data_IF_553738538714
#
_entry.id   IF_553738538714
#
_cell.length_a   1.000
_cell.length_b   1.000
_cell.length_c   1.000
_cell.angle_alpha   90.00
_cell.angle_beta   90.00
_cell.angle_gamma   90.00
#
_symmetry.space_group_name_H-M   'P 1'
#
loop_
_entity.id
_entity.type
_entity.pdbx_description
1 polymer ?
#
# COMPACT_ATOMS: atom_id res chain seq x y z
N UNK A 1 31.48 9.70 3.08
CA UNK A 1 31.15 9.91 2.03
C UNK A 1 28.92 9.05 1.58
N UNK A 2 28.11 10.07 2.03
CA UNK A 2 26.79 9.11 2.36
C UNK A 2 26.49 9.58 1.05
N UNK A 3 26.15 9.08 -0.29
CA UNK A 3 25.28 8.82 -1.37
C UNK A 3 24.22 9.94 -1.05
N UNK A 4 24.25 10.91 -1.60
CA UNK A 4 22.30 11.70 -1.95
C UNK A 4 21.89 10.85 -2.08
N UNK A 5 20.52 11.13 -1.84
CA UNK A 5 18.99 10.60 -2.13
C UNK A 5 19.25 11.11 -3.40
N UNK A 6 19.37 9.90 -4.64
CA UNK A 6 19.30 10.52 -6.18
C UNK A 6 17.38 10.47 -6.07
N UNK A 7 16.88 11.69 -6.82
CA UNK A 7 15.70 11.98 -6.24
C UNK A 7 14.95 11.29 -7.32
N UNK A 8 14.47 9.55 -7.09
CA UNK A 8 13.84 8.91 -7.94
C UNK A 8 12.19 9.39 -8.63
N UNK A 9 11.71 10.67 -7.76
CA UNK A 9 10.47 10.85 -8.22
C UNK A 9 10.16 11.07 -10.06
N UNK A 10 10.74 11.02 -10.45
CA UNK A 10 10.72 10.41 -11.51
C UNK A 10 9.90 9.24 -12.58
N UNK A 11 10.61 8.01 -11.15
CA UNK A 11 9.96 6.77 -11.49
C UNK A 11 8.72 6.24 -10.97
N UNK A 12 8.38 7.74 -10.06
CA UNK A 12 7.54 7.56 -9.02
C UNK A 12 6.00 7.83 -9.92
N UNK A 13 6.39 9.29 -10.39
CA UNK A 13 5.60 9.82 -11.36
C UNK A 13 5.27 8.93 -12.62
N UNK A 14 6.03 7.98 -13.53
CA UNK A 14 5.90 6.88 -14.30
C UNK A 14 4.82 6.09 -13.28
N UNK A 15 4.76 5.73 -12.60
CA UNK A 15 4.31 4.60 -11.80
C UNK A 15 2.90 5.11 -11.32
N UNK A 16 2.44 6.24 -10.90
CA UNK A 16 0.97 6.84 -10.79
C UNK A 16 0.42 6.82 -12.37
N UNK A 17 0.98 7.19 -13.59
CA UNK A 17 0.43 7.79 -14.49
C UNK A 17 0.53 5.78 -15.15
N UNK A 18 1.15 5.16 -15.01
CA UNK A 18 0.99 3.65 -15.58
C UNK A 18 -0.24 2.87 -14.42
N UNK A 19 -0.36 3.45 -13.48
CA UNK A 19 -1.78 2.99 -12.81
C UNK A 19 -3.02 3.89 -12.82
N UNK A 20 -2.76 4.82 -13.00
CA UNK A 20 -4.21 5.67 -13.99
C UNK A 20 -4.82 4.82 -15.27
N UNK A 21 -3.77 4.39 -15.76
CA UNK A 21 -3.92 3.66 -17.18
C UNK A 21 -4.70 1.87 -16.74
N UNK A 22 -4.86 1.53 -15.51
CA UNK A 22 -5.52 0.24 -15.20
C UNK A 22 -5.34 -0.58 -16.21
N UNK A 23 -4.14 -0.66 -16.54
CA UNK A 23 -3.55 -1.41 -17.52
C UNK A 23 -2.85 -2.63 -16.76
N UNK A 24 -2.96 -3.84 -16.69
CA UNK A 24 -2.53 -5.19 -15.71
C UNK A 24 -0.90 -5.26 -16.90
N UNK A 25 -1.03 -5.32 -18.61
CA UNK A 25 -0.08 -5.41 -19.19
C UNK A 25 1.20 -3.76 -18.95
N UNK A 26 0.93 -2.68 -18.78
CA UNK A 26 1.72 -1.47 -18.36
C UNK A 26 2.06 -1.80 -16.91
N UNK A 27 1.47 -2.18 -16.08
CA UNK A 27 2.16 -2.75 -14.58
C UNK A 27 3.24 -3.35 -15.12
N UNK A 28 3.26 -4.74 -15.11
CA UNK A 28 4.37 -5.57 -15.91
C UNK A 28 5.38 -5.06 -16.54
N UNK A 29 5.17 -3.94 -17.34
CA UNK A 29 6.05 -3.10 -18.21
C UNK A 29 6.79 -2.34 -17.09
N UNK A 30 6.08 -1.68 -16.55
CA UNK A 30 6.60 -0.59 -15.21
C UNK A 30 7.84 -1.08 -14.51
N UNK A 31 7.17 -2.65 -13.84
CA UNK A 31 8.11 -3.25 -13.34
C UNK A 31 9.56 -3.94 -13.88
N UNK A 32 9.20 -4.22 -14.96
CA UNK A 32 10.27 -4.46 -15.96
C UNK A 32 11.58 -2.96 -16.09
N UNK A 33 10.68 -1.57 -16.07
CA UNK A 33 11.15 -0.54 -16.30
C UNK A 33 12.05 -0.22 -14.82
N UNK A 34 11.20 -0.46 -14.04
CA UNK A 34 11.79 -0.12 -12.17
C UNK A 34 13.00 -0.86 -12.17
N UNK A 35 13.22 -1.79 -12.95
CA UNK A 35 14.65 -2.87 -12.78
C UNK A 35 16.26 -2.06 -12.75
N UNK A 36 15.30 -0.58 -13.34
CA UNK A 36 17.01 0.20 -13.41
C UNK A 36 17.38 0.86 -11.82
N UNK A 37 16.51 0.85 -11.45
CA UNK A 37 16.60 1.32 -9.72
C UNK A 37 17.58 0.03 -8.94
N UNK A 38 18.78 0.76 -8.10
CA UNK A 38 19.68 -0.27 -7.99
C UNK A 38 18.95 -0.69 -6.83
N UNK A 39 18.55 -0.92 -6.24
CA UNK A 39 17.68 -1.58 -5.06
C UNK A 39 16.59 -2.33 -5.16
N UNK A 40 16.24 -3.54 -4.96
CA UNK A 40 14.62 -3.26 -4.34
C UNK A 40 13.61 -2.40 -3.17
N UNK A 41 14.39 -1.93 -2.92
CA UNK A 41 14.19 -1.29 -1.88
C UNK A 41 13.37 -0.03 -2.74
N UNK A 42 13.99 0.64 -3.47
CA UNK A 42 13.57 1.41 -4.05
C UNK A 42 12.60 1.48 -5.02
N UNK A 43 12.87 -0.31 -5.63
CA UNK A 43 11.26 -0.26 -5.94
C UNK A 43 10.12 -0.22 -5.36
N UNK A 44 10.42 -1.08 -4.04
CA UNK A 44 9.26 -0.99 -3.12
C UNK A 44 8.80 0.54 -2.75
N UNK A 45 9.50 1.55 -2.73
CA UNK A 45 9.27 2.88 -2.21
C UNK A 45 8.83 3.63 -3.18
N UNK A 46 9.38 3.63 -4.49
CA UNK A 46 8.56 3.90 -5.74
C UNK A 46 7.39 3.61 -6.08
N UNK A 47 6.37 2.21 -5.89
CA UNK A 47 5.62 1.69 -6.10
C UNK A 47 4.93 2.27 -4.72
N UNK A 48 5.29 1.85 -3.59
CA UNK A 48 4.57 2.33 -2.70
C UNK A 48 3.88 4.20 -2.47
N UNK A 49 5.00 4.60 -2.67
CA UNK A 49 4.96 6.46 -3.26
C UNK A 49 3.87 6.86 -4.20
N UNK A 50 3.65 5.73 -5.03
CA UNK A 50 2.99 6.52 -6.40
C UNK A 50 1.61 5.73 -5.85
N UNK A 51 1.31 4.84 -5.18
CA UNK A 51 -0.31 4.57 -4.48
C UNK A 51 -0.49 5.52 -3.60
N UNK A 52 0.27 6.02 -2.62
CA UNK A 52 -0.04 7.53 -1.83
C UNK A 52 -0.95 8.76 -2.70
N UNK A 53 0.71 8.38 -3.61
CA UNK A 53 -0.37 9.78 -4.76
C UNK A 53 -1.20 9.47 -5.47
N UNK A 54 -1.29 8.29 -5.69
CA UNK A 54 -2.83 7.88 -6.82
C UNK A 54 -3.89 8.02 -6.09
N UNK A 55 -3.97 7.57 -4.68
CA UNK A 55 -5.32 7.63 -3.62
C UNK A 55 -5.73 9.33 -3.58
N UNK A 56 -4.92 10.46 -3.54
CA UNK A 56 -4.90 11.32 -3.34
C UNK A 56 -5.16 12.11 -4.71
N UNK A 57 -4.54 11.37 -5.91
CA UNK A 57 -5.40 12.48 -7.31
C UNK A 57 -6.03 11.91 -7.44
N UNK A 58 -6.40 10.71 -7.77
CA UNK A 58 -7.49 9.60 -8.36
C UNK A 58 -7.47 8.21 -7.81
N UNK A 59 -8.43 8.32 -6.65
CA UNK A 59 -9.46 7.84 -5.37
C UNK A 59 -9.61 6.05 -6.13
N UNK A 60 -10.45 6.25 -7.32
CA UNK A 60 -10.91 5.50 -7.86
C UNK A 60 -9.64 4.41 -9.19
N UNK A 61 -9.03 5.14 -9.12
CA UNK A 61 -7.58 4.52 -9.92
C UNK A 61 -6.78 3.33 -8.91
N UNK A 62 -7.17 4.27 -7.88
CA UNK A 62 -6.26 4.02 -6.20
C UNK A 62 -6.48 2.80 -6.17
N UNK A 63 -8.70 2.57 -6.19
CA UNK A 63 -9.13 1.63 -5.46
C UNK A 63 -8.59 0.46 -6.65
N UNK A 64 -8.89 0.20 -7.79
CA UNK A 64 -8.77 -0.26 -8.71
C UNK A 64 -7.47 -1.51 -8.75
N UNK A 65 -6.29 -0.41 -8.91
CA UNK A 65 -4.46 -0.97 -7.92
C UNK A 65 -4.62 -1.79 -6.80
N UNK A 66 -5.69 -1.25 -5.85
CA UNK A 66 -5.67 -2.38 -4.87
C UNK A 66 -6.23 -3.39 -4.77
N UNK A 67 -6.93 -3.53 -5.58
CA UNK A 67 -8.05 -4.81 -5.58
C UNK A 67 -7.17 -5.86 -6.58
N UNK A 68 -5.86 -5.02 -7.34
CA UNK A 68 -4.97 -5.97 -8.55
C UNK A 68 -3.69 -5.77 -7.41
N UNK A 69 -3.72 -6.00 -6.55
CA UNK A 69 -2.24 -6.04 -5.91
C UNK A 69 -1.36 -6.98 -5.97
N UNK A 70 -2.14 -8.11 -6.22
CA UNK A 70 -1.24 -9.29 -6.79
C UNK A 70 0.14 -8.64 -7.78
N UNK A 71 -0.87 -8.21 -9.21
CA UNK A 71 0.23 -8.03 -9.95
C UNK A 71 1.62 -7.18 -9.37
N UNK A 72 1.67 -6.20 -8.33
CA UNK A 72 3.06 -5.75 -7.56
C UNK A 72 3.92 -6.62 -7.09
N UNK A 73 3.38 -7.90 -6.87
CA UNK A 73 4.80 -8.80 -6.02
C UNK A 73 5.44 -9.51 -6.82
N UNK A 74 6.40 -10.03 -6.29
CA UNK A 74 6.95 -9.64 -5.29
C UNK A 74 7.48 -8.10 -4.63
N UNK A 75 7.45 -7.78 -5.98
CA UNK A 75 8.40 -5.90 -5.48
C UNK A 75 7.33 -5.29 -4.58
N UNK A 76 6.16 -5.12 -4.06
CA UNK A 76 5.44 -4.52 -3.14
C UNK A 76 4.42 -5.43 -2.82
N UNK A 77 4.17 -6.13 -1.54
CA UNK A 77 2.71 -6.58 -0.80
C UNK A 77 2.34 -5.86 -0.34
N UNK A 78 1.20 -5.40 -0.73
CA UNK A 78 0.11 -4.49 0.09
C UNK A 78 -0.30 -4.91 1.25
N UNK A 79 -0.48 -6.58 1.17
CA UNK A 79 -0.69 -7.26 2.51
C UNK A 79 0.26 -6.76 3.34
N UNK A 80 1.28 -7.42 3.44
CA UNK A 80 2.59 -7.06 4.66
C UNK A 80 2.72 -5.56 5.12
N UNK A 81 2.38 -4.77 3.96
CA UNK A 81 2.22 -2.97 3.99
C UNK A 81 1.58 -2.93 4.97
N UNK A 82 -0.48 -3.10 4.62
CA UNK A 82 -1.65 -2.88 5.54
C UNK A 82 -1.23 -3.52 6.73
N UNK A 83 -1.17 -4.81 6.81
CA UNK A 83 -0.99 -5.43 8.44
C UNK A 83 0.29 -4.40 9.29
N UNK A 84 1.35 -4.03 8.93
CA UNK A 84 1.95 -3.32 9.66
C UNK A 84 1.49 -1.97 10.14
N UNK A 85 0.60 -1.42 8.83
CA UNK A 85 0.25 0.39 9.00
C UNK A 85 -0.76 -0.05 10.78
N UNK A 86 -1.32 -1.34 10.34
CA UNK A 86 -2.92 -1.41 11.19
C UNK A 86 -2.07 -1.77 12.61
N UNK A 87 -1.26 -2.86 12.81
CA UNK A 87 -0.43 -3.34 13.37
C UNK A 87 0.28 -2.09 14.66
N UNK A 88 0.90 -1.56 14.16
CA UNK A 88 1.58 -0.04 14.86
C UNK A 88 0.64 0.73 15.26
N UNK A 89 -0.57 0.94 14.57
CA UNK A 89 -1.62 1.59 14.72
C UNK A 89 -2.61 1.61 15.72
N UNK A 90 -2.64 0.56 16.10
CA UNK A 90 -3.73 -0.33 17.26
C UNK A 90 -2.98 -0.22 18.26
N UNK A 91 -1.90 -0.64 18.34
CA UNK A 91 -0.95 -1.01 19.21
C UNK A 91 -0.56 0.34 19.82
N UNK A 92 0.00 1.09 19.17
CA UNK A 92 -0.63 3.14 19.82
C UNK A 92 -1.42 3.26 20.70
N UNK A 93 -2.58 2.77 20.23
CA UNK A 93 -4.06 2.96 20.90
C UNK A 93 -3.98 1.77 22.37
N UNK A 94 -3.12 1.64 22.44
CA UNK A 94 -3.06 0.22 23.58
C UNK A 94 -3.24 -0.94 23.33
N UNK A 95 -3.99 -1.67 22.46
CA UNK A 95 -4.37 -2.74 22.14
C UNK A 95 -3.36 -3.75 21.60
N UNK A 96 -3.81 -5.05 21.96
CA UNK A 96 -3.11 -6.25 22.07
C UNK A 96 -3.19 -7.44 20.66
N UNK A 97 -2.37 -7.49 20.67
CA UNK A 97 -2.40 -8.53 18.65
C UNK A 97 -2.70 -9.65 19.61
N UNK A 98 -3.39 -10.40 19.00
CA UNK A 98 -4.60 -12.15 19.78
C UNK A 98 -5.66 -12.05 20.88
N UNK A 99 -5.73 -10.51 21.50
CA UNK A 99 -6.34 -10.27 22.44
C UNK A 99 -7.40 -9.65 21.72
N UNK A 100 -7.22 -8.16 21.54
CA UNK A 100 -8.24 -7.01 21.02
C UNK A 100 -8.45 -7.17 19.45
N UNK A 101 -7.40 -7.67 18.64
CA UNK A 101 -7.49 -8.22 16.91
C UNK A 101 -6.89 -8.99 16.84
N UNK A 102 -6.71 -9.30 15.53
CA UNK A 102 -6.14 -10.22 14.92
C UNK A 102 -6.40 -10.19 13.25
N UNK A 103 -5.55 -11.45 12.69
CA UNK A 103 -5.80 -11.38 11.24
C UNK A 103 -5.79 -12.50 10.89
N UNK A 104 -6.82 -12.48 9.95
CA UNK A 104 -7.28 -14.22 9.19
C UNK A 104 -6.23 -14.83 8.56
N UNK A 105 -5.99 -16.24 8.17
CA UNK A 105 -5.57 -16.56 7.52
C UNK A 105 -5.74 -16.10 5.90
N UNK A 106 -6.49 -15.33 5.21
CA UNK A 106 -6.43 -14.48 4.21
C UNK A 106 -6.12 -13.24 4.20
N UNK A 107 -5.55 -12.89 5.66
CA UNK A 107 -4.83 -11.80 5.94
C UNK A 107 -5.87 -10.51 6.39
N UNK A 108 -7.41 -10.67 6.19
CA UNK A 108 -8.38 -9.86 6.28
C UNK A 108 -8.29 -9.53 8.34
N UNK A 109 -8.32 -7.76 8.33
CA UNK A 109 -8.31 -7.66 9.67
C UNK A 109 -9.54 -8.32 11.12
N UNK A 110 -9.33 -9.49 11.62
CA UNK A 110 -10.25 -9.99 12.54
C UNK A 110 -10.43 -8.80 13.85
N UNK A 111 -11.61 -7.57 13.41
CA UNK A 111 -11.87 -6.64 15.25
C UNK A 111 -12.53 -6.44 15.09
N UNK A 112 -13.51 -6.04 16.46
CA UNK A 112 -14.57 -5.18 16.94
C UNK A 112 -14.63 -4.05 15.70
N UNK A 113 -16.26 -3.73 15.44
CA UNK A 113 -16.33 -2.58 14.64
C UNK A 113 -15.83 -1.09 15.63
N UNK A 114 -16.11 -1.14 16.19
CA UNK A 114 -15.44 0.04 17.19
C UNK A 114 -13.63 -0.21 16.64
N UNK A 115 -13.29 -0.76 16.99
CA UNK A 115 -11.76 -1.12 16.57
C UNK A 115 -11.60 -0.07 15.03
N UNK A 116 -12.67 -0.93 14.08
CA UNK A 116 -12.16 -0.53 12.90
C UNK A 116 -12.31 0.90 12.56
N UNK A 117 -13.93 1.50 13.25
CA UNK A 117 -14.23 2.92 12.97
C UNK A 117 -13.19 3.72 13.56
N UNK A 118 -12.32 3.42 15.02
CA UNK A 118 -11.18 3.83 15.58
C UNK A 118 -10.24 4.36 14.24
N UNK A 119 -9.64 2.91 13.93
CA UNK A 119 -8.72 2.97 13.12
C UNK A 119 -8.48 3.76 11.87
N UNK A 120 -9.84 4.24 11.40
CA UNK A 120 -10.54 4.83 10.62
C UNK A 120 -10.51 6.38 10.26
N UNK A 121 -10.67 6.67 11.90
CA UNK A 121 -11.50 8.52 12.71
C UNK A 121 -9.88 9.11 11.79
N UNK A 122 -8.55 8.81 12.14
CA UNK A 122 -7.33 9.49 11.71
C UNK A 122 -6.71 9.23 10.83
N UNK A 123 -6.81 8.55 9.85
CA UNK A 123 -6.44 7.68 8.78
C UNK A 123 -6.42 8.83 7.46
N UNK A 124 -4.97 8.74 6.99
CA UNK A 124 -4.70 9.71 5.72
C UNK A 124 -5.78 8.99 4.56
N UNK A 125 -5.65 9.34 3.68
CA UNK A 125 -6.92 8.77 2.30
C UNK A 125 -6.47 7.70 2.01
N UNK A 126 -4.86 7.78 1.60
CA UNK A 126 -3.77 6.56 1.19
C UNK A 126 -4.29 5.43 2.40
N UNK A 127 -3.76 5.71 3.57
CA UNK A 127 -4.48 4.73 4.69
C UNK A 127 -5.16 3.95 5.01
N UNK A 128 -6.34 4.80 4.56
CA UNK A 128 -7.88 4.65 4.50
C UNK A 128 -7.94 3.66 3.54
N UNK A 129 -7.95 4.12 2.38
CA UNK A 129 -8.08 3.31 1.18
C UNK A 129 -7.15 1.71 0.97
N UNK A 130 -5.88 1.93 1.67
CA UNK A 130 -5.06 0.72 1.70
C UNK A 130 -5.91 -0.45 2.74
N UNK A 131 -6.65 0.44 3.82
CA UNK A 131 -6.94 -1.03 4.90
C UNK A 131 -8.24 -1.00 4.84
N UNK A 132 -8.76 -0.16 4.31
CA UNK A 132 -10.40 -0.45 3.22
C UNK A 132 -10.35 -1.68 2.29
N UNK A 133 -9.58 -1.39 1.15
CA UNK A 133 -9.76 -2.24 0.26
C UNK A 133 -8.51 -3.46 0.10
N UNK A 134 -7.96 -3.78 1.29
CA UNK A 134 -6.77 -4.34 1.14
C UNK A 134 -7.34 -5.46 2.51
N UNK A 135 -7.44 -4.94 3.80
CA UNK A 135 -7.64 -5.56 5.31
C UNK A 135 -9.20 -6.07 5.49
N UNK A 136 -10.03 -5.16 4.78
CA UNK A 136 -12.02 -5.70 5.33
C UNK A 136 -12.46 -6.02 4.20
N UNK A 137 -12.00 -6.19 2.94
CA UNK A 137 -13.10 -7.26 1.66
C UNK A 137 -12.49 -8.10 2.06
N UNK A 138 -13.75 -9.14 2.60
CA UNK A 138 -13.90 -10.90 2.65
C UNK A 138 -14.79 -10.78 1.39
#
# INVERSE_FOLDING_TARGET
MARQPQNYSAFQGVAVEVFKTQNLAAIRSLKKFLTALPSPSYIRDALLQAIYELAEQDPEACRWILHHHQHLEPELNLMEVARFIVTERLQSQGLIFTQDFNFTVNGTLEAGEPIKAALLEDASIGDRLLIEEVLFIC
#
